data_IF_780033336968
#
_entry.id   IF_780033336968
#
_cell.length_a   1.000
_cell.length_b   1.000
_cell.length_c   1.000
_cell.angle_alpha   90.00
_cell.angle_beta   90.00
_cell.angle_gamma   90.00
#
_symmetry.space_group_name_H-M   'P 1'
#
loop_
_entity.id
_entity.type
_entity.pdbx_description
1 polymer ?
#
# COMPACT_ATOMS: atom_id res chain seq x y z
N UNK A 1 2.65 2.95 -11.11
CA UNK A 1 1.49 2.31 -11.41
C UNK A 1 0.55 2.21 -9.93
N UNK A 2 -1.09 3.29 -9.92
CA UNK A 2 -1.16 3.61 -8.75
C UNK A 2 -2.19 2.68 -9.02
N UNK A 3 -3.13 1.96 -7.55
CA UNK A 3 -3.95 1.34 -7.08
C UNK A 3 -4.79 1.53 -5.93
N UNK A 4 -5.78 1.75 -6.14
CA UNK A 4 -7.04 1.81 -4.97
C UNK A 4 -8.25 0.89 -4.81
N UNK A 5 -8.29 1.12 -3.39
CA UNK A 5 -9.69 -0.30 -3.26
C UNK A 5 -10.34 0.77 -2.42
N UNK A 6 -11.65 0.81 -2.69
CA UNK A 6 -12.75 1.69 -1.59
C UNK A 6 -13.72 0.61 -1.16
N UNK A 7 -13.66 0.26 -0.19
CA UNK A 7 -14.98 -0.43 0.47
C UNK A 7 -15.23 -0.36 2.24
N UNK A 8 -16.16 -0.79 2.87
CA UNK A 8 -16.65 -0.86 4.30
C UNK A 8 -15.46 -1.97 5.03
N UNK A 9 -14.99 -1.25 6.00
CA UNK A 9 -14.03 -1.69 7.10
C UNK A 9 -12.87 -2.41 6.58
N UNK A 10 -12.20 -1.74 5.24
CA UNK A 10 -10.75 -2.17 5.17
C UNK A 10 -10.07 -1.75 6.34
N UNK A 11 -8.68 -2.59 6.95
CA UNK A 11 -7.98 -2.39 7.06
C UNK A 11 -6.50 -2.25 6.62
N UNK A 12 -5.78 -1.70 7.35
CA UNK A 12 -4.08 -2.55 7.40
C UNK A 12 -3.91 -3.71 6.63
N UNK A 13 -4.08 -4.75 7.16
CA UNK A 13 -4.26 -5.76 7.03
C UNK A 13 -4.82 -6.40 5.28
N UNK A 14 -5.43 -5.68 5.05
CA UNK A 14 -6.05 -6.00 3.62
C UNK A 14 -5.27 -5.25 2.61
N UNK A 15 -4.91 -3.62 2.86
CA UNK A 15 -3.64 -3.80 1.91
C UNK A 15 -2.05 -4.43 2.25
N UNK A 16 -1.74 -4.37 3.21
CA UNK A 16 -0.79 -5.90 3.13
C UNK A 16 -1.16 -7.02 1.72
N UNK A 17 -2.24 -8.10 2.26
CA UNK A 17 -2.66 -8.96 2.03
C UNK A 17 -2.81 -8.75 0.34
N UNK A 18 -2.81 -7.88 -0.13
CA UNK A 18 -3.20 -7.51 -1.65
C UNK A 18 -1.60 -7.09 -2.19
N UNK A 19 -0.84 -6.82 -1.31
CA UNK A 19 0.64 -6.15 -2.07
C UNK A 19 1.29 -7.88 -1.82
N UNK A 20 1.27 -8.29 -1.11
CA UNK A 20 1.54 -9.85 -0.93
C UNK A 20 0.54 -10.71 -2.38
N UNK A 21 -0.14 -10.67 -2.36
CA UNK A 21 -1.00 -11.23 -3.72
C UNK A 21 -0.61 -10.47 -4.75
N UNK A 22 -0.11 -9.47 -5.01
CA UNK A 22 0.40 -9.03 -6.22
C UNK A 22 1.73 -8.72 -7.00
N UNK A 23 2.35 -8.83 -5.62
CA UNK A 23 3.99 -9.04 -5.81
C UNK A 23 4.40 -10.62 -5.99
N UNK A 24 3.90 -11.35 -5.40
CA UNK A 24 3.75 -12.87 -5.39
C UNK A 24 3.70 -13.36 -6.87
N UNK A 25 2.29 -13.05 -7.60
CA UNK A 25 2.33 -13.45 -8.75
C UNK A 25 3.54 -12.71 -9.80
N UNK A 26 4.21 -11.29 -9.53
CA UNK A 26 4.71 -10.89 -10.50
C UNK A 26 6.64 -11.70 -9.94
N UNK A 27 6.38 -12.76 -9.28
CA UNK A 27 7.68 -13.54 -8.76
C UNK A 27 8.62 -12.86 -7.38
N UNK A 28 8.09 -11.81 -6.55
CA UNK A 28 8.52 -11.60 -5.91
C UNK A 28 7.98 -11.87 -4.25
N UNK A 29 8.54 -12.65 -3.96
CA UNK A 29 7.86 -13.55 -2.43
C UNK A 29 8.03 -12.92 -1.15
N UNK A 30 9.38 -12.65 -0.96
CA UNK A 30 9.58 -12.16 0.29
C UNK A 30 9.44 -10.41 0.31
N UNK A 31 8.12 -10.17 1.02
CA UNK A 31 7.88 -8.43 1.51
C UNK A 31 8.44 -8.31 2.56
N UNK A 32 8.70 -7.06 3.23
CA UNK A 32 8.80 -6.10 4.03
C UNK A 32 8.65 -4.99 4.47
N UNK A 33 7.29 -4.48 5.27
CA UNK A 33 6.26 -3.48 4.97
C UNK A 33 7.24 -2.57 6.38
N UNK A 34 7.15 -1.55 6.33
CA UNK A 34 7.76 -0.23 7.09
C UNK A 34 6.93 1.16 7.03
N UNK A 35 6.86 1.19 8.19
CA UNK A 35 5.57 2.29 8.49
C UNK A 35 6.27 3.31 8.06
N UNK A 36 5.43 4.30 7.20
CA UNK A 36 5.93 5.74 6.77
C UNK A 36 5.47 6.72 7.25
N UNK A 37 5.75 7.80 6.60
CA UNK A 37 4.55 9.33 6.32
C UNK A 37 4.29 9.68 5.29
N UNK A 38 2.64 9.31 4.80
CA UNK A 38 2.52 10.30 4.00
C UNK A 38 1.65 11.35 4.20
N UNK A 39 1.38 12.72 3.34
CA UNK A 39 0.45 13.36 4.22
C UNK A 39 -1.31 12.87 4.07
N UNK A 40 -1.91 12.44 3.27
CA UNK A 40 -2.72 12.24 2.77
C UNK A 40 -3.33 10.56 3.47
N UNK A 41 -2.45 9.53 3.69
CA UNK A 41 -2.74 8.79 4.40
C UNK A 41 -2.19 8.42 5.78
N UNK A 42 -2.99 7.63 6.50
CA UNK A 42 -2.82 7.13 8.12
C UNK A 42 -3.82 5.60 8.40
N UNK A 43 -3.12 4.70 8.57
CA UNK A 43 -1.67 4.35 8.35
C UNK A 43 -1.04 3.99 7.38
N UNK A 44 0.74 4.85 7.03
CA UNK A 44 1.15 4.98 5.72
C UNK A 44 2.33 3.38 6.15
N UNK A 45 2.44 2.90 4.90
CA UNK A 45 3.84 2.10 4.64
C UNK A 45 4.69 2.33 3.61
N UNK A 46 6.01 2.14 3.97
CA UNK A 46 6.86 1.80 2.44
C UNK A 46 6.52 0.01 2.16
N UNK A 47 6.89 -0.65 1.04
CA UNK A 47 7.10 -1.59 0.89
C UNK A 47 8.54 -2.03 0.39
N UNK A 48 9.02 -3.31 1.08
CA UNK A 48 10.45 -3.70 0.25
C UNK A 48 10.11 -4.61 -0.21
N UNK A 49 10.99 -5.14 -1.10
CA UNK A 49 10.94 -6.54 -2.12
C UNK A 49 12.09 -6.98 -1.54
N UNK A 50 12.79 -8.09 -1.60
CA UNK A 50 14.45 -8.81 -1.00
C UNK A 50 14.74 -9.73 -2.86
N UNK A 51 15.90 -8.50 -3.32
CA UNK A 51 16.57 -9.17 -4.47
C UNK A 51 17.22 -9.71 -4.17
N UNK A 52 17.64 -10.72 -4.65
CA UNK A 52 18.49 -12.48 -4.70
C UNK A 52 19.37 -12.05 -4.81
N UNK A 53 19.80 -11.59 -6.54
CA UNK A 53 20.89 -11.27 -6.94
C UNK A 53 21.89 -9.85 -6.27
N UNK A 54 21.41 -9.06 -5.69
CA UNK A 54 21.61 -7.99 -4.74
C UNK A 54 21.97 -8.65 -3.84
N UNK A 55 21.25 -9.46 -2.81
CA UNK A 55 21.29 -9.77 -1.66
C UNK A 55 20.82 -8.71 -0.67
N UNK A 56 20.16 -7.80 -1.07
CA UNK A 56 19.62 -6.82 -0.20
C UNK A 56 17.66 -6.45 -0.18
N UNK A 57 17.36 -5.95 0.18
CA UNK A 57 16.23 -5.32 0.27
C UNK A 57 15.84 -4.37 -0.01
N UNK A 58 15.28 -3.41 -1.81
CA UNK A 58 14.54 -2.86 -2.02
C UNK A 58 13.59 -2.34 -2.21
N UNK A 59 13.43 -0.98 -1.94
CA UNK A 59 12.04 -0.11 -1.93
C UNK A 59 11.35 -0.74 -3.35
N UNK A 60 10.14 -1.19 -3.12
CA UNK A 60 9.52 -1.73 -4.29
C UNK A 60 8.04 -0.83 -4.20
N UNK A 61 7.78 -0.24 -3.51
CA UNK A 61 6.08 0.60 -3.86
C UNK A 61 6.12 1.58 -1.96
N UNK A 62 5.15 2.50 -2.48
CA UNK A 62 4.52 3.31 -0.70
C UNK A 62 2.97 2.83 -0.73
N UNK A 63 2.59 3.32 0.27
CA UNK A 63 0.79 2.73 0.55
C UNK A 63 0.11 3.35 1.36
N UNK A 64 -0.59 3.19 1.70
CA UNK A 64 -1.37 3.53 3.05
C UNK A 64 -2.88 3.65 3.16
N UNK A 65 -3.49 3.90 4.10
CA UNK A 65 -5.24 4.24 4.18
C UNK A 65 -5.27 5.54 4.39
N UNK A 66 -6.40 6.02 3.16
CA UNK A 66 -6.83 7.69 3.15
C UNK A 66 -7.08 7.59 4.04
N UNK A 67 -7.20 8.96 4.68
CA UNK A 67 -7.24 9.91 6.01
C UNK A 67 -8.95 10.21 5.54
N UNK A 68 -10.01 10.14 6.82
CA UNK A 68 -11.09 10.43 6.97
C UNK A 68 -11.23 12.08 6.40
N UNK A 69 -9.95 13.06 7.03
CA UNK A 69 -10.29 14.26 6.78
C UNK A 69 -9.65 14.96 5.10
N UNK A 70 -9.27 13.61 4.16
CA UNK A 70 -9.05 13.51 3.00
C UNK A 70 -10.61 13.36 2.04
N UNK A 71 -11.22 12.41 2.94
CA UNK A 71 -11.78 11.55 2.28
C UNK A 71 -13.98 11.99 2.48
N UNK A 72 -13.90 13.20 3.75
CA UNK A 72 -15.22 13.39 3.45
C UNK A 72 -15.40 14.39 3.02
N UNK A 73 -14.65 15.13 2.50
CA UNK A 73 -15.07 16.41 2.05
C UNK A 73 -15.29 16.34 0.55
N UNK A 74 -14.72 14.96 -0.20
CA UNK A 74 -15.68 13.85 -1.30
C UNK A 74 -17.15 13.43 -1.21
N UNK A 75 -17.44 13.25 -0.36
CA UNK A 75 -18.80 13.01 0.24
C UNK A 75 -18.91 11.83 -0.08
N UNK A 76 -17.60 10.71 0.66
CA UNK A 76 -17.86 9.37 0.93
C UNK A 76 -18.55 9.21 2.29
N UNK A 77 -19.29 8.41 2.24
CA UNK A 77 -19.94 7.85 3.88
C UNK A 77 -18.41 7.63 4.72
N UNK A 78 -18.99 7.73 5.86
CA UNK A 78 -17.47 7.61 7.45
C UNK A 78 -17.57 5.77 7.13
N UNK A 79 -18.18 4.73 6.73
CA UNK A 79 -17.95 3.54 7.00
C UNK A 79 -16.84 3.11 5.65
N UNK A 80 -17.00 3.95 4.79
CA UNK A 80 -16.11 3.97 3.54
C UNK A 80 -14.48 3.80 4.06
N UNK A 81 -13.65 3.04 3.78
CA UNK A 81 -12.67 3.34 4.19
C UNK A 81 -11.78 3.25 2.56
N UNK A 82 -10.49 3.51 2.54
CA UNK A 82 -10.06 3.59 1.37
C UNK A 82 -8.10 3.22 1.34
N UNK A 83 -7.83 2.19 0.88
CA UNK A 83 -6.56 1.79 0.84
C UNK A 83 -5.83 1.67 -0.38
N UNK A 84 -4.43 2.20 -0.69
CA UNK A 84 -3.91 2.73 -1.73
C UNK A 84 -2.84 2.54 -1.68
N UNK A 85 -2.14 2.43 -2.94
CA UNK A 85 -0.82 2.40 -3.56
C UNK A 85 0.01 2.81 -4.61
N UNK A 86 1.23 3.37 -4.72
CA UNK A 86 1.96 3.43 -5.87
C UNK A 86 3.17 2.52 -5.89
N UNK A 87 3.48 1.77 -6.86
CA UNK A 87 4.36 1.36 -7.70
C UNK A 87 5.16 2.07 -8.78
N UNK A 88 6.50 1.87 -8.84
CA UNK A 88 7.13 2.58 -9.36
C UNK A 88 7.20 0.93 -10.56
N UNK A 89 7.53 1.44 -11.78
CA UNK A 89 7.11 0.38 -13.12
C UNK A 89 8.88 0.42 -13.25
N UNK A 90 9.64 1.89 -12.93
CA UNK A 90 10.96 2.09 -13.37
C UNK A 90 11.82 1.62 -12.53
N UNK A 91 12.16 0.76 -11.47
CA UNK A 91 12.46 0.47 -10.60
C UNK A 91 13.23 -0.83 -10.49
#
# INVERSE_FOLDING_TARGET
>A
VEGVVAGENLSLGHLMGVMVTFYKAIGIEELKFKPTFNPYTEPSMEIFGYHPGLKRWIEVGNSGMFRPEMLGPMGLPPEVSVIAWGLSLER
#
